data_IF_914531669499
#
_entry.id   IF_914531669499
#
_cell.length_a   1.000
_cell.length_b   1.000
_cell.length_c   1.000
_cell.angle_alpha   90.00
_cell.angle_beta   90.00
_cell.angle_gamma   90.00
#
_symmetry.space_group_name_H-M   'P 1'
#
loop_
_entity.id
_entity.type
_entity.pdbx_description
1 polymer ?
#
# COMPACT_ATOMS: atom_id res chain seq x y z
N UNK A 1 8.31 -14.09 -8.59
CA UNK A 1 8.78 -13.09 -9.22
C UNK A 1 9.44 -12.11 -8.91
N UNK A 2 8.87 -10.79 -8.67
CA UNK A 2 9.67 -9.73 -7.70
C UNK A 2 10.07 -9.69 -6.61
N UNK A 3 10.09 -11.00 -5.82
CA UNK A 3 10.99 -10.91 -4.40
C UNK A 3 12.08 -11.28 -4.90
N UNK A 4 12.45 -11.99 -6.01
CA UNK A 4 13.45 -12.37 -6.20
C UNK A 4 14.12 -11.41 -6.46
N UNK A 5 14.07 -10.31 -7.56
CA UNK A 5 14.51 -9.26 -8.11
C UNK A 5 14.90 -8.61 -6.84
N UNK A 6 13.86 -8.26 -6.34
CA UNK A 6 14.06 -7.14 -4.98
C UNK A 6 15.43 -7.54 -4.23
N UNK A 7 15.84 -8.82 -3.97
CA UNK A 7 16.75 -9.81 -3.10
C UNK A 7 18.01 -9.74 -3.81
N UNK A 8 18.10 -9.69 -5.42
CA UNK A 8 19.05 -9.56 -6.11
C UNK A 8 19.78 -8.40 -7.01
N UNK A 9 18.91 -7.26 -6.80
CA UNK A 9 18.82 -6.02 -6.90
C UNK A 9 19.32 -4.94 -5.79
N UNK A 10 18.96 -5.37 -4.71
CA UNK A 10 18.63 -4.82 -3.53
C UNK A 10 18.05 -3.59 -3.15
N UNK A 11 16.73 -3.84 -4.16
CA UNK A 11 15.71 -2.69 -4.40
C UNK A 11 14.86 -2.79 -3.05
N UNK A 12 15.06 -4.05 -2.10
CA UNK A 12 14.59 -4.38 -0.93
C UNK A 12 14.73 -2.88 0.16
N UNK A 13 15.79 -2.56 0.00
CA UNK A 13 16.31 -1.69 1.11
C UNK A 13 15.53 0.24 0.62
N UNK A 14 15.18 -0.03 -0.51
CA UNK A 14 13.78 1.07 -0.44
C UNK A 14 12.63 1.15 -0.07
N UNK A 15 12.58 -0.02 0.82
CA UNK A 15 11.23 -0.42 1.71
C UNK A 15 11.42 -0.59 3.07
N UNK A 16 12.77 -0.32 3.43
CA UNK A 16 12.94 -0.19 5.01
C UNK A 16 12.35 0.88 5.71
N UNK A 17 11.42 1.10 6.95
CA UNK A 17 10.47 1.60 7.61
C UNK A 17 11.37 2.85 7.82
N UNK A 18 10.85 3.97 7.68
CA UNK A 18 11.19 5.58 8.63
C UNK A 18 9.72 6.18 9.21
N UNK A 19 10.03 6.14 10.22
CA UNK A 19 9.19 7.72 10.46
C UNK A 19 9.41 8.60 10.18
N UNK A 20 10.38 9.12 10.04
CA UNK A 20 10.97 10.64 10.11
C UNK A 20 10.00 11.14 8.91
N UNK A 21 9.27 12.31 9.21
CA UNK A 21 8.54 13.18 7.66
C UNK A 21 7.85 12.52 7.68
N UNK A 22 6.94 11.74 7.99
CA UNK A 22 5.63 11.44 8.05
C UNK A 22 4.41 12.57 8.10
N UNK A 23 4.65 12.65 9.28
CA UNK A 23 3.39 13.49 10.12
C UNK A 23 3.64 15.12 8.76
N UNK A 24 4.82 15.45 8.24
CA UNK A 24 5.09 16.80 7.09
C UNK A 24 4.95 16.02 6.41
N UNK A 25 4.72 14.86 5.55
CA UNK A 25 4.50 14.06 4.19
C UNK A 25 2.85 14.28 4.25
N UNK A 26 2.00 13.61 5.40
CA UNK A 26 1.03 13.82 5.57
C UNK A 26 0.04 15.42 5.88
N UNK A 27 1.01 16.27 6.49
CA UNK A 27 0.48 17.45 6.34
C UNK A 27 0.31 18.35 5.13
N UNK A 28 1.36 17.99 4.08
CA UNK A 28 1.58 18.36 2.60
C UNK A 28 0.56 18.08 1.90
N UNK A 29 0.52 17.14 1.81
CA UNK A 29 -1.24 16.27 0.94
C UNK A 29 -2.02 16.78 1.37
N UNK A 30 -1.99 17.10 2.91
CA UNK A 30 -4.13 17.28 2.92
C UNK A 30 -4.36 18.67 2.66
N UNK A 31 -3.42 19.83 2.95
CA UNK A 31 -3.35 20.98 2.84
C UNK A 31 -1.91 22.40 2.09
N UNK A 32 -0.76 21.36 2.08
CA UNK A 32 0.34 22.31 1.78
C UNK A 32 0.24 22.10 0.40
N UNK A 33 0.06 21.64 -0.30
CA UNK A 33 -0.10 21.39 -1.49
C UNK A 33 -0.62 22.70 -2.17
N UNK A 34 -1.87 22.99 -1.89
CA UNK A 34 -2.69 24.00 -1.78
C UNK A 34 -2.18 25.54 -2.15
N UNK A 35 -1.36 25.38 -0.25
CA UNK A 35 -0.64 26.94 -0.63
C UNK A 35 1.09 27.00 -0.99
N UNK A 36 1.00 26.02 -1.93
CA UNK A 36 2.39 26.16 -2.78
C UNK A 36 3.73 25.94 -1.84
N UNK A 37 3.14 25.24 -0.53
CA UNK A 37 4.69 24.79 0.20
C UNK A 37 5.89 23.81 -0.38
N UNK A 38 6.68 23.69 0.03
CA UNK A 38 7.99 23.07 -0.51
C UNK A 38 7.76 21.93 -0.10
N UNK A 39 7.85 20.74 -1.07
CA UNK A 39 7.43 19.47 -1.26
C UNK A 39 8.31 18.82 0.06
N UNK A 40 8.19 18.27 0.98
CA UNK A 40 8.87 17.83 2.12
C UNK A 40 9.91 16.74 2.00
N UNK A 41 10.01 16.36 0.78
CA UNK A 41 10.91 14.87 0.26
C UNK A 41 11.22 15.77 -1.08
N UNK A 42 12.28 15.23 -1.43
CA UNK A 42 12.74 14.95 -3.37
C UNK A 42 13.28 13.66 -3.12
N UNK A 43 12.40 13.16 -4.10
CA UNK A 43 12.76 11.81 -4.79
C UNK A 43 14.03 11.92 -5.42
N UNK A 44 15.00 10.84 -5.31
CA UNK A 44 15.73 10.27 -6.15
C UNK A 44 16.16 8.91 -6.23
N UNK A 45 17.16 8.62 -7.36
CA UNK A 45 16.89 7.47 -7.49
C UNK A 45 17.43 6.47 -7.01
N UNK A 46 18.09 6.36 -5.73
CA UNK A 46 18.62 5.99 -4.07
C UNK A 46 17.17 5.67 -3.28
N UNK A 47 16.19 6.60 -3.33
CA UNK A 47 15.08 7.46 -2.37
C UNK A 47 13.90 7.56 -3.59
N UNK A 48 13.32 6.62 -4.10
CA UNK A 48 12.29 6.57 -5.05
C UNK A 48 11.07 7.05 -4.26
N UNK A 49 10.65 6.89 -3.28
CA UNK A 49 9.32 6.07 -2.47
C UNK A 49 9.79 7.37 -0.97
N UNK A 50 8.49 8.09 -1.10
CA UNK A 50 8.49 9.51 0.02
C UNK A 50 8.05 8.32 1.42
N UNK A 51 8.73 8.89 2.73
CA UNK A 51 7.88 8.11 3.96
C UNK A 51 6.71 7.19 3.74
N UNK A 52 5.89 8.51 3.24
CA UNK A 52 4.34 8.18 3.51
C UNK A 52 4.03 6.95 2.76
N UNK A 53 4.36 6.92 1.52
CA UNK A 53 4.09 6.17 0.28
C UNK A 53 4.84 4.73 1.20
N UNK A 54 6.26 4.39 1.26
CA UNK A 54 6.89 3.39 1.80
C UNK A 54 6.30 2.87 2.92
N UNK A 55 5.30 3.42 4.01
CA UNK A 55 4.68 2.99 4.90
C UNK A 55 3.50 2.52 4.61
N UNK A 56 2.40 2.94 3.44
CA UNK A 56 1.35 2.55 2.95
C UNK A 56 1.71 1.15 2.19
N UNK A 57 2.90 0.75 1.44
CA UNK A 57 3.27 -0.21 0.73
C UNK A 57 3.45 -1.12 1.36
N UNK A 58 4.41 -1.16 2.51
CA UNK A 58 4.60 -1.77 3.39
C UNK A 58 3.21 -2.17 4.14
N UNK A 59 2.11 -1.49 4.75
CA UNK A 59 1.02 -1.61 5.35
C UNK A 59 -0.06 -2.62 4.39
N UNK A 60 -0.11 -2.30 3.03
CA UNK A 60 -0.37 -3.20 2.09
C UNK A 60 0.00 -4.30 2.06
N UNK A 61 1.47 -4.43 1.79
CA UNK A 61 2.31 -6.03 1.40
C UNK A 61 2.27 -6.93 3.35
N UNK A 62 2.39 -6.40 3.94
CA UNK A 62 2.71 -6.85 5.18
C UNK A 62 1.26 -7.33 5.92
N UNK A 63 -0.04 -6.48 5.66
CA UNK A 63 -0.89 -6.34 6.80
C UNK A 63 -2.00 -6.70 5.45
N UNK A 64 -2.28 -5.52 4.95
CA UNK A 64 -3.73 -6.19 4.06
C UNK A 64 -4.17 -7.20 3.16
N UNK A 65 -2.72 -7.34 2.54
CA UNK A 65 -2.96 -8.24 1.41
C UNK A 65 -2.67 -9.76 2.11
N UNK A 66 -1.87 -10.35 3.59
CA UNK A 66 -2.24 -11.39 3.54
C UNK A 66 -3.58 -11.14 4.29
N UNK A 67 -3.94 -10.63 5.25
CA UNK A 67 -5.37 -10.66 5.87
C UNK A 67 -6.56 -10.82 4.67
N UNK A 68 -6.80 -10.05 3.75
CA UNK A 68 -7.80 -10.46 2.35
C UNK A 68 -7.43 -12.17 2.58
N UNK A 69 -5.92 -12.38 2.07
CA UNK A 69 -6.03 -13.26 1.40
C UNK A 69 -5.80 -14.67 2.21
N UNK A 70 -5.64 -14.49 3.41
CA UNK A 70 -5.78 -15.66 3.90
C UNK A 70 -7.33 -15.95 4.80
N UNK A 71 -8.32 -14.86 5.07
CA UNK A 71 -9.54 -14.56 5.12
C UNK A 71 -10.52 -14.84 4.18
N UNK A 72 -10.10 -14.62 2.88
CA UNK A 72 -10.66 -15.06 1.88
C UNK A 72 -10.69 -16.56 1.23
N UNK A 73 -9.45 -16.94 1.42
CA UNK A 73 -9.39 -18.67 1.52
C UNK A 73 -10.10 -19.14 2.30
N UNK A 74 -9.82 -19.05 3.54
CA UNK A 74 -10.86 -19.21 4.68
C UNK A 74 -12.43 -19.22 4.24
N UNK A 75 -12.63 -18.12 3.55
CA UNK A 75 -14.20 -18.19 3.45
C UNK A 75 -14.44 -18.83 2.00
N UNK A 76 -13.61 -19.27 1.23
CA UNK A 76 -14.51 -19.93 0.00
C UNK A 76 -14.25 -21.16 0.21
N UNK A 77 -13.89 -21.91 1.08
CA UNK A 77 -13.24 -23.07 1.25
C UNK A 77 -14.60 -23.54 2.68
N UNK A 78 -14.85 -22.72 3.07
CA UNK A 78 -16.25 -22.98 4.78
C UNK A 78 -16.81 -24.20 4.58
N UNK A 79 -17.73 -24.43 3.14
CA UNK A 79 -17.80 -26.00 3.27
C UNK A 79 -17.06 -26.85 3.42
N UNK A 80 -15.84 -26.80 3.68
CA UNK A 80 -14.83 -28.04 3.64
C UNK A 80 -14.39 -27.96 4.99
N UNK A 81 -14.77 -27.12 5.97
CA UNK A 81 -13.88 -27.26 7.23
C UNK A 81 -14.55 -28.24 7.79
N UNK A 82 -15.78 -28.37 8.23
CA UNK A 82 -16.16 -29.71 8.53
C UNK A 82 -15.59 -31.11 8.78
N UNK A 83 -14.68 -31.18 7.32
CA UNK A 83 -14.35 -32.53 7.12
C UNK A 83 -12.53 -32.62 7.73
N UNK A 84 -12.17 -31.04 7.71
CA UNK A 84 -11.02 -30.50 8.34
C UNK A 84 -10.67 -30.21 9.77
N UNK A 85 -11.90 -30.25 10.03
CA UNK A 85 -11.93 -30.09 11.45
C UNK A 85 -11.66 -28.85 11.96
N UNK A 86 -12.12 -27.71 11.01
CA UNK A 86 -11.78 -26.51 11.64
C UNK A 86 -12.72 -26.02 12.22
N UNK A 87 -13.58 -26.45 12.20
CA UNK A 87 -15.11 -25.78 13.12
C UNK A 87 -14.85 -25.66 14.18
N UNK A 88 -14.48 -26.31 14.59
CA UNK A 88 -13.73 -26.36 16.28
C UNK A 88 -13.27 -25.38 17.01
N UNK A 89 -12.27 -24.35 16.08
CA UNK A 89 -11.53 -23.83 16.14
C UNK A 89 -11.67 -22.28 15.55
N UNK A 90 -12.44 -22.27 14.34
CA UNK A 90 -12.71 -21.05 13.85
C UNK A 90 -14.08 -20.87 13.78
N UNK A 91 -14.27 -19.70 13.86
CA UNK A 91 -15.97 -19.16 13.95
C UNK A 91 -15.56 -18.60 12.59
N UNK A 92 -17.04 -19.08 11.39
CA UNK A 92 -17.14 -18.19 10.29
C UNK A 92 -17.05 -16.71 10.40
N UNK A 93 -17.92 -16.03 11.16
CA UNK A 93 -18.32 -14.93 11.92
C UNK A 93 -16.97 -14.40 12.23
N UNK A 94 -15.96 -14.17 12.42
CA UNK A 94 -14.31 -13.65 12.72
C UNK A 94 -13.69 -14.21 11.48
N UNK A 95 -14.11 -15.12 10.89
CA UNK A 95 -13.03 -14.86 9.44
C UNK A 95 -13.99 -13.80 8.29
N UNK A 96 -15.49 -13.99 8.74
CA UNK A 96 -15.99 -12.33 8.17
C UNK A 96 -15.78 -11.51 8.40
N UNK A 97 -15.54 -10.83 9.72
CA UNK A 97 -15.36 -9.58 10.42
C UNK A 97 -14.10 -9.30 9.97
N UNK A 98 -12.92 -10.39 10.17
CA UNK A 98 -11.07 -9.42 9.28
C UNK A 98 -11.62 -9.48 7.88
N UNK A 99 -11.94 -10.13 7.14
CA UNK A 99 -12.16 -10.12 5.47
C UNK A 99 -12.97 -8.70 5.18
N UNK A 100 -13.88 -8.06 6.04
CA UNK A 100 -14.25 -7.11 5.64
C UNK A 100 -13.64 -6.15 6.25
N UNK A 101 -13.04 -5.90 7.77
CA UNK A 101 -11.66 -4.99 8.08
C UNK A 101 -10.57 -4.91 6.84
N UNK A 102 -10.31 -6.15 6.27
CA UNK A 102 -9.38 -5.49 5.49
C UNK A 102 -9.73 -5.09 4.09
N UNK A 103 -11.07 -5.67 3.83
CA UNK A 103 -11.68 -4.87 2.65
C UNK A 103 -11.88 -3.64 2.35
N UNK A 104 -12.43 -2.72 3.49
CA UNK A 104 -12.56 -1.43 4.11
C UNK A 104 -10.95 -0.90 4.42
N UNK A 105 -9.90 -1.54 4.81
CA UNK A 105 -8.70 -0.67 4.55
C UNK A 105 -7.93 -0.53 3.56
N UNK A 106 -8.38 -1.82 2.63
CA UNK A 106 -8.14 -1.87 0.99
C UNK A 106 -8.97 -0.48 0.52
N UNK A 107 -9.95 -0.53 0.51
CA UNK A 107 -11.07 0.37 0.10
C UNK A 107 -10.26 1.98 0.17
N UNK A 108 -10.12 2.64 1.79
CA UNK A 108 -8.98 3.06 2.12
C UNK A 108 -7.80 3.81 1.29
N UNK A 109 -7.41 2.52 1.03
CA UNK A 109 -6.06 2.73 0.47
C UNK A 109 -6.04 2.85 -1.06
N UNK A 110 -6.95 2.49 -1.75
CA UNK A 110 -7.75 2.77 -3.11
C UNK A 110 -7.43 4.43 -3.33
N UNK A 111 -8.62 4.69 -2.63
CA UNK A 111 -9.10 5.94 -2.69
C UNK A 111 -7.76 7.28 -2.56
N UNK A 112 -7.20 7.08 -1.01
CA UNK A 112 -5.91 7.54 -0.74
C UNK A 112 -4.48 7.89 -2.23
N UNK A 113 -4.68 6.32 -2.53
CA UNK A 113 -3.73 5.95 -4.01
C UNK A 113 -4.23 6.71 -4.88
N UNK A 114 -5.04 6.79 -5.43
CA UNK A 114 -6.06 7.53 -6.98
C UNK A 114 -5.78 9.07 -6.12
N UNK A 115 -5.74 9.52 -5.03
CA UNK A 115 -5.71 10.75 -4.73
C UNK A 115 -4.40 11.62 -5.13
N UNK A 116 -3.63 10.36 -4.59
CA UNK A 116 -1.67 10.97 -4.21
C UNK A 116 -1.25 10.77 -5.80
N UNK A 117 -1.87 9.83 -7.08
CA UNK A 117 -1.62 9.19 -8.20
C UNK A 117 -1.90 10.57 -9.14
N UNK A 118 -2.81 11.98 -8.37
CA UNK A 118 -3.11 12.77 -9.31
C UNK A 118 -2.34 14.46 -8.90
N UNK A 119 -1.71 14.36 -7.58
CA UNK A 119 -0.89 15.00 -7.06
C UNK A 119 0.54 15.34 -7.49
N UNK A 120 1.01 15.32 -8.88
CA UNK A 120 2.11 15.24 -9.48
C UNK A 120 1.66 17.33 -10.43
N UNK A 121 3.15 17.40 -11.22
CA UNK A 121 2.99 18.55 -11.70
C UNK A 121 2.36 18.52 -12.81
N UNK A 122 1.40 17.71 -12.96
CA UNK A 122 -0.24 17.71 -14.33
C UNK A 122 -0.85 16.38 -13.44
N UNK A 123 -2.08 16.44 -13.18
CA UNK A 123 -2.94 15.36 -13.11
C UNK A 123 -2.96 14.15 -13.67
N UNK A 124 -2.27 14.25 -14.59
CA UNK A 124 -2.13 13.10 -15.33
C UNK A 124 -0.77 12.46 -15.41
N UNK A 125 0.77 12.94 -14.68
CA UNK A 125 1.81 12.97 -15.02
C UNK A 125 2.44 11.97 -13.77
N UNK A 126 1.59 11.22 -13.07
CA UNK A 126 1.81 10.00 -12.49
C UNK A 126 1.39 8.84 -12.92
N UNK A 127 0.23 9.30 -13.56
CA UNK A 127 -0.44 8.39 -14.16
C UNK A 127 0.28 7.76 -15.38
N UNK A 128 0.89 8.77 -16.32
CA UNK A 128 1.68 8.17 -17.28
C UNK A 128 3.24 8.00 -17.26
N UNK A 129 3.57 8.13 -16.08
CA UNK A 129 4.73 7.58 -15.42
C UNK A 129 4.65 5.96 -15.34
N UNK A 130 3.54 5.89 -14.60
CA UNK A 130 3.10 3.98 -14.14
C UNK A 130 2.83 3.14 -15.63
N UNK A 131 2.16 4.20 -16.35
CA UNK A 131 2.08 3.14 -18.10
C UNK A 131 3.37 3.21 -18.67
N UNK A 132 3.99 4.01 -18.55
CA UNK A 132 5.22 4.51 -19.74
C UNK A 132 6.30 3.89 -19.16
N UNK A 133 6.05 3.87 -17.72
CA UNK A 133 7.49 3.08 -17.08
C UNK A 133 8.84 4.81 -16.65
N UNK A 134 8.46 5.82 -17.64
CA UNK A 134 9.16 6.96 -17.74
C UNK A 134 9.05 8.07 -16.75
N UNK A 135 9.43 8.78 -15.55
CA UNK A 135 9.35 9.99 -14.91
C UNK A 135 10.31 11.02 -15.13
N UNK A 136 9.85 11.91 -15.52
CA UNK A 136 10.74 13.44 -16.09
C UNK A 136 10.57 14.01 -14.36
N UNK A 137 11.97 14.12 -14.20
CA UNK A 137 12.34 14.15 -13.04
C UNK A 137 12.89 15.60 -12.88
N UNK A 138 12.40 17.21 -12.40
CA UNK A 138 12.80 17.85 -11.96
C UNK A 138 14.27 18.25 -11.25
#
# INVERSE_FOLDING_TARGET
>A
FAIFWHFTTGEWKQYIPTLQKVDAMFKYYLTGIFTNAPHPFRATRLKKHNPLQRLAYLGVMLFIGPLIWFTGWFYIFYDKWPDWGWDQYLALEWVAFFHTVAAFLMLIFLIAHVYLTTAGHTLTSHIKAMITGWEEVD
#
